data_IF_416057861182
#
_entry.id   IF_416057861182
#
_cell.length_a   1.000
_cell.length_b   1.000
_cell.length_c   1.000
_cell.angle_alpha   90.00
_cell.angle_beta   90.00
_cell.angle_gamma   90.00
#
_symmetry.space_group_name_H-M   'P 1'
#
loop_
_entity.id
_entity.type
_entity.pdbx_description
1 polymer ?
#
# COMPACT_ATOMS: atom_id res chain seq x y z
N UNK A 1 -31.21 -13.69 -0.11
CA UNK A 1 -30.60 -12.40 -0.59
C UNK A 1 -28.75 -12.03 -0.77
N UNK A 2 -28.42 -12.10 0.87
CA UNK A 2 -27.47 -11.98 0.91
C UNK A 2 -26.19 -12.84 0.69
N UNK A 3 -26.98 -14.33 1.26
CA UNK A 3 -26.03 -15.54 0.74
C UNK A 3 -25.57 -15.01 -1.39
N UNK A 4 -26.62 -14.99 -2.13
CA UNK A 4 -26.08 -15.22 -3.41
C UNK A 4 -25.41 -13.80 -3.48
N UNK A 5 -25.68 -12.76 -3.07
CA UNK A 5 -24.30 -11.63 -2.83
C UNK A 5 -22.86 -11.82 -2.43
N UNK A 6 -23.21 -12.67 -1.12
CA UNK A 6 -21.37 -13.07 -0.59
C UNK A 6 -21.15 -14.72 -1.41
N UNK A 7 -22.14 -15.11 -2.07
CA UNK A 7 -21.29 -16.58 -2.79
C UNK A 7 -20.66 -15.72 -4.42
N UNK A 8 -21.50 -14.59 -4.90
CA UNK A 8 -20.97 -13.95 -6.06
C UNK A 8 -19.40 -13.52 -5.74
N UNK A 9 -19.68 -12.56 -4.72
CA UNK A 9 -18.55 -11.65 -4.43
C UNK A 9 -17.15 -12.54 -3.97
N UNK A 10 -17.47 -13.70 -3.65
CA UNK A 10 -16.18 -14.60 -2.75
C UNK A 10 -15.55 -15.53 -4.35
N UNK A 11 -16.48 -15.45 -5.08
CA UNK A 11 -16.48 -16.29 -6.37
C UNK A 11 -15.67 -15.27 -7.34
N UNK A 12 -16.03 -13.84 -7.36
CA UNK A 12 -15.47 -13.23 -7.91
C UNK A 12 -14.03 -12.99 -7.88
N UNK A 13 -13.78 -13.19 -6.18
CA UNK A 13 -12.58 -12.78 -5.37
C UNK A 13 -11.83 -13.66 -5.66
N UNK A 14 -12.15 -15.13 -5.49
CA UNK A 14 -11.55 -15.89 -6.31
C UNK A 14 -10.29 -16.12 -7.63
N UNK A 15 -11.63 -15.36 -8.83
CA UNK A 15 -11.17 -15.42 -10.06
C UNK A 15 -10.15 -14.17 -9.83
N UNK A 16 -10.06 -12.99 -9.04
CA UNK A 16 -9.80 -11.40 -8.77
C UNK A 16 -8.16 -12.03 -8.66
N UNK A 17 -8.12 -12.69 -7.47
CA UNK A 17 -6.69 -13.27 -7.02
C UNK A 17 -6.06 -13.76 -7.54
N UNK A 18 -6.80 -15.03 -8.33
CA UNK A 18 -6.07 -15.95 -9.76
C UNK A 18 -5.56 -15.23 -10.50
N UNK A 19 -6.19 -14.26 -11.25
CA UNK A 19 -5.58 -13.43 -12.11
C UNK A 19 -4.82 -12.03 -12.00
N UNK A 20 -5.00 -11.52 -10.61
CA UNK A 20 -3.61 -10.79 -10.16
C UNK A 20 -2.38 -11.62 -9.92
N UNK A 21 -2.30 -12.61 -9.16
CA UNK A 21 -1.47 -13.25 -8.41
C UNK A 21 -0.43 -14.45 -9.70
N UNK A 22 -1.03 -13.87 -10.90
CA UNK A 22 -0.71 -14.48 -12.27
C UNK A 22 0.02 -13.53 -13.08
N UNK A 23 -0.90 -12.56 -13.39
CA UNK A 23 -0.76 -11.62 -14.14
C UNK A 23 0.43 -10.42 -13.49
N UNK A 24 1.03 -10.42 -12.24
CA UNK A 24 1.38 -9.49 -11.63
C UNK A 24 3.22 -10.10 -11.56
N UNK A 25 3.16 -11.19 -11.92
CA UNK A 25 4.50 -12.20 -11.79
C UNK A 25 5.42 -11.33 -12.91
N UNK A 26 4.80 -10.99 -14.11
CA UNK A 26 5.49 -10.00 -15.09
C UNK A 26 6.22 -8.67 -14.92
N UNK A 27 4.84 -8.23 -13.73
CA UNK A 27 4.73 -6.49 -14.12
C UNK A 27 6.25 -6.33 -12.68
N UNK A 28 7.10 -5.17 -13.47
CA UNK A 28 8.22 -4.76 -12.61
C UNK A 28 8.22 -3.96 -11.76
N UNK A 29 7.79 -4.83 -11.00
CA UNK A 29 7.62 -4.20 -9.78
C UNK A 29 8.12 -4.58 -8.37
N UNK A 30 8.67 -4.10 -6.94
CA UNK A 30 9.28 -4.55 -5.91
C UNK A 30 8.41 -5.70 -5.30
N UNK A 31 9.29 -7.02 -5.15
CA UNK A 31 8.57 -8.53 -4.93
C UNK A 31 7.30 -7.80 -3.13
N UNK A 32 7.52 -6.60 -2.12
CA UNK A 32 6.82 -6.24 -1.64
C UNK A 32 5.68 -6.02 -1.81
N UNK A 33 5.40 -5.17 -2.82
CA UNK A 33 4.08 -4.44 -3.38
C UNK A 33 3.43 -5.63 -4.12
N UNK A 34 4.37 -6.49 -4.68
CA UNK A 34 3.41 -7.78 -5.89
C UNK A 34 2.86 -8.16 -4.49
N UNK A 35 3.72 -8.68 -3.35
CA UNK A 35 2.23 -9.22 -2.36
C UNK A 35 1.35 -8.28 -1.79
N UNK A 36 1.62 -7.25 -1.88
CA UNK A 36 0.67 -6.41 -1.52
C UNK A 36 -0.76 -5.75 -2.30
N UNK A 37 -0.54 -5.91 -3.69
CA UNK A 37 -1.50 -6.57 -4.75
C UNK A 37 -2.66 -7.47 -4.46
N UNK A 38 -1.86 -8.82 -4.30
CA UNK A 38 -2.27 -9.82 -3.93
C UNK A 38 -3.35 -10.01 -2.88
N UNK A 39 -2.42 -10.00 -1.70
CA UNK A 39 -3.50 -9.36 -0.39
C UNK A 39 -4.96 -8.88 -0.45
N UNK A 40 -4.19 -6.76 -1.01
CA UNK A 40 -5.17 -6.10 -1.18
C UNK A 40 -6.31 -6.96 -2.06
N UNK A 41 -6.46 -7.54 -3.13
CA UNK A 41 -7.17 -8.06 -4.16
C UNK A 41 -8.18 -9.30 -3.40
N UNK A 42 -6.98 -10.12 -2.57
CA UNK A 42 -7.47 -11.12 -1.66
C UNK A 42 -9.06 -10.05 -0.29
N UNK A 43 -8.49 -9.62 0.05
CA UNK A 43 -9.32 -8.38 0.69
C UNK A 43 -10.77 -7.52 0.47
N UNK A 44 -10.63 -7.31 -1.24
CA UNK A 44 -11.86 -6.02 -1.88
C UNK A 44 -12.08 -7.23 -3.01
N UNK A 45 -11.33 -8.03 -3.38
CA UNK A 45 -12.07 -9.21 -4.28
C UNK A 45 -11.85 -8.14 -5.84
N UNK A 46 -13.14 -7.96 -6.48
CA UNK A 46 -12.60 -7.65 -7.61
C UNK A 46 -12.48 -6.21 -7.69
N UNK A 47 -12.26 -4.98 -7.21
CA UNK A 47 -12.74 -4.22 -6.58
C UNK A 47 -10.29 -3.86 -6.60
N UNK A 48 -10.02 -4.61 -5.87
CA UNK A 48 -8.70 -5.13 -5.63
C UNK A 48 -7.42 -5.21 -6.84
N UNK A 49 -8.54 -6.21 -7.98
CA UNK A 49 -7.70 -6.21 -8.96
C UNK A 49 -8.29 -5.17 -10.20
N UNK A 50 -9.24 -4.36 -10.06
CA UNK A 50 -9.34 -3.57 -10.93
C UNK A 50 -8.43 -2.21 -10.53
N UNK A 51 -8.26 -1.69 -9.24
CA UNK A 51 -7.12 -0.84 -8.95
C UNK A 51 -5.54 -1.65 -9.16
N UNK A 52 -5.31 -2.44 -9.59
CA UNK A 52 -4.48 -3.12 -9.79
C UNK A 52 -3.96 -2.97 -11.40
N UNK A 53 -5.24 -3.08 -11.84
CA UNK A 53 -5.03 -2.81 -13.69
C UNK A 53 -4.97 -1.36 -14.22
N UNK A 54 -5.30 -0.80 -13.11
CA UNK A 54 -5.41 0.86 -13.02
C UNK A 54 -3.94 1.54 -12.49
N UNK A 55 -3.82 0.78 -11.69
CA UNK A 55 -2.58 1.58 -10.54
C UNK A 55 -1.28 1.29 -11.22
N UNK A 56 -1.23 -0.21 -11.85
CA UNK A 56 0.54 -0.65 -11.50
C UNK A 56 0.56 -1.90 -12.63
N UNK A 57 -0.64 -2.30 -13.52
CA UNK A 57 -0.24 -3.29 -14.66
C UNK A 57 0.34 -2.52 -16.10
N UNK A 58 1.61 -2.92 -15.77
CA UNK A 58 2.65 -2.16 -17.00
C UNK A 58 1.85 -2.41 -18.62
N UNK A 59 1.25 -0.93 -19.27
CA UNK A 59 0.48 -1.25 -20.02
C UNK A 59 1.63 -1.33 -21.40
N UNK A 60 2.80 -0.90 -21.31
CA UNK A 60 3.35 -1.23 -22.50
C UNK A 60 5.19 -1.71 -21.78
N UNK A 61 5.86 -2.68 -22.88
CA UNK A 61 6.56 -3.19 -22.15
C UNK A 61 8.03 -1.91 -21.69
N UNK A 62 8.56 -1.36 -20.84
CA UNK A 62 9.07 -0.25 -20.68
C UNK A 62 8.67 1.17 -19.92
N UNK A 63 7.68 0.85 -19.94
CA UNK A 63 6.91 1.75 -19.53
C UNK A 63 6.45 2.05 -18.30
N UNK A 64 6.68 0.94 -17.29
CA UNK A 64 6.17 0.80 -15.85
C UNK A 64 5.88 2.33 -15.05
N UNK A 65 8.05 2.51 -15.08
CA UNK A 65 8.33 4.19 -14.37
C UNK A 65 7.16 4.94 -14.41
N UNK A 66 6.86 5.54 -15.54
CA UNK A 66 6.24 6.57 -16.69
C UNK A 66 5.37 6.41 -16.14
N UNK A 67 4.58 5.07 -16.23
CA UNK A 67 3.32 5.22 -15.63
C UNK A 67 2.51 5.04 -14.68
N UNK A 68 3.30 4.81 -13.49
CA UNK A 68 3.08 4.76 -12.17
C UNK A 68 3.93 6.33 -11.37
N UNK A 69 4.62 7.10 -12.25
CA UNK A 69 4.99 7.88 -11.82
C UNK A 69 3.66 9.12 -11.33
N UNK A 70 2.61 8.74 -11.81
CA UNK A 70 1.75 10.07 -11.95
C UNK A 70 0.72 9.92 -10.55
N UNK A 71 0.85 10.75 -9.83
CA UNK A 71 0.80 11.01 -8.37
C UNK A 71 -0.20 10.41 -7.63
N UNK A 72 -1.38 10.31 -8.12
CA UNK A 72 -2.74 9.59 -7.62
C UNK A 72 -2.35 7.76 -7.92
N UNK A 73 -1.13 7.44 -8.46
CA UNK A 73 -0.91 5.88 -8.58
C UNK A 73 0.01 5.96 -7.50
N UNK A 74 0.52 6.82 -7.33
CA UNK A 74 1.67 6.33 -6.16
C UNK A 74 1.17 6.28 -5.21
N UNK A 75 0.22 7.69 -4.99
CA UNK A 75 -0.96 7.22 -3.74
C UNK A 75 -1.40 6.04 -3.52
N UNK A 76 -1.79 5.65 -4.30
CA UNK A 76 -2.42 4.19 -4.57
C UNK A 76 -1.76 3.07 -4.27
N UNK A 77 -0.83 3.23 -4.91
CA UNK A 77 1.09 2.19 -4.37
C UNK A 77 1.05 2.06 -3.14
N UNK A 78 0.91 3.28 -2.39
CA UNK A 78 0.81 3.41 -0.77
C UNK A 78 -0.16 3.46 -0.09
N UNK A 79 -0.97 3.61 -0.39
CA UNK A 79 -2.34 3.01 0.43
C UNK A 79 -2.55 1.51 0.98
N UNK A 80 -2.56 1.07 -0.75
CA UNK A 80 -2.63 -0.42 -0.90
C UNK A 80 -1.00 -0.99 0.07
N UNK A 81 -0.23 -0.42 -0.01
CA UNK A 81 0.78 -0.88 0.60
C UNK A 81 0.56 -1.22 2.00
N UNK A 82 0.24 0.24 2.68
CA UNK A 82 -0.36 0.19 4.39
C UNK A 82 -1.75 -0.75 4.47
N UNK A 83 -2.73 -0.75 3.41
CA UNK A 83 -4.03 -1.96 3.47
C UNK A 83 -3.40 -3.26 4.00
N UNK A 84 -2.71 -3.28 2.88
CA UNK A 84 -2.07 -5.47 2.70
C UNK A 84 -2.03 -5.49 3.93
N UNK A 85 -0.85 -4.59 4.87
CA UNK A 85 -0.36 -4.67 5.78
C UNK A 85 -1.04 -5.34 7.16
N UNK A 86 -1.60 -3.66 7.17
CA UNK A 86 -2.33 -3.54 8.36
C UNK A 86 -3.67 -4.93 8.69
N UNK A 87 -4.31 -4.52 7.22
CA UNK A 87 -5.09 -5.90 6.91
C UNK A 87 -5.13 -7.79 7.38
N UNK A 88 -3.53 -7.70 7.22
CA UNK A 88 -3.04 -9.28 7.69
C UNK A 88 -3.32 -9.38 8.89
N UNK A 89 -3.05 -8.09 9.79
CA UNK A 89 -3.00 -7.72 11.49
C UNK A 89 -4.12 -7.70 11.94
N UNK A 90 -5.20 -7.20 11.20
CA UNK A 90 -6.70 -6.47 11.43
C UNK A 90 -7.37 -8.02 11.62
N UNK A 91 -7.44 -8.71 10.63
CA UNK A 91 -7.68 -10.15 10.40
C UNK A 91 -7.29 -11.32 11.21
N UNK A 92 -6.05 -11.03 11.65
CA UNK A 92 -5.50 -12.16 12.60
C UNK A 92 -6.00 -11.38 13.86
N UNK A 93 -5.83 -10.53 14.48
CA UNK A 93 -6.51 -10.02 15.23
C UNK A 93 -8.08 -10.16 15.67
N UNK A 94 -8.84 -9.94 14.81
CA UNK A 94 -10.48 -10.29 14.83
C UNK A 94 -10.81 -11.72 15.23
N UNK A 95 -10.05 -12.53 14.13
CA UNK A 95 -9.81 -14.31 14.36
C UNK A 95 -9.73 -14.42 15.98
N UNK A 96 -8.80 -13.94 16.24
CA UNK A 96 -7.94 -14.35 17.66
C UNK A 96 -9.21 -13.84 18.99
N UNK A 97 -9.38 -12.65 18.62
CA UNK A 97 -10.57 -11.98 19.21
C UNK A 97 -11.78 -12.35 19.53
N UNK A 98 -12.25 -13.47 18.42
CA UNK A 98 -13.52 -14.36 18.32
C UNK A 98 -13.01 -15.47 18.86
N UNK A 99 -12.10 -15.97 18.96
CA UNK A 99 -11.89 -17.23 19.83
C UNK A 99 -11.44 -17.15 21.39
N UNK A 100 -11.10 -15.60 21.74
CA UNK A 100 -11.33 -15.31 23.14
C UNK A 100 -12.13 -14.33 23.70
N UNK A 101 -13.57 -14.34 22.48
CA UNK A 101 -14.97 -13.92 23.03
C UNK A 101 -14.77 -12.51 23.45
N UNK A 102 -13.58 -11.84 23.10
CA UNK A 102 -13.26 -10.35 23.17
C UNK A 102 -14.82 -9.57 22.82
N UNK A 103 -14.97 -8.60 23.37
CA UNK A 103 -16.00 -7.44 23.17
C UNK A 103 -15.21 -6.01 23.29
N UNK A 104 -16.11 -5.24 22.55
CA UNK A 104 -15.85 -3.79 22.88
C UNK A 104 -14.62 -2.70 22.14
N UNK A 105 -13.96 -2.91 23.17
CA UNK A 105 -12.97 -1.97 23.06
C UNK A 105 -11.76 -3.00 23.06
N UNK A 106 -11.75 -4.15 23.87
CA UNK A 106 -10.78 -4.90 23.55
C UNK A 106 -10.60 -5.74 21.98
N UNK A 107 -11.88 -6.34 22.13
CA UNK A 107 -11.34 -6.51 20.49
C UNK A 107 -10.83 -5.35 19.38
N UNK A 108 -11.36 -4.22 19.33
CA UNK A 108 -10.54 -2.93 18.68
C UNK A 108 -9.27 -3.11 18.87
N UNK A 109 -8.94 -2.77 19.77
CA UNK A 109 -7.94 -2.93 20.30
C UNK A 109 -6.41 -3.58 20.07
N UNK A 110 -7.04 -5.23 20.02
CA UNK A 110 -6.26 -6.15 19.46
C UNK A 110 -5.73 -6.21 18.50
N UNK A 111 -7.55 -5.95 17.69
CA UNK A 111 -6.89 -5.74 15.95
C UNK A 111 -6.36 -4.59 15.82
N UNK A 112 -6.26 -3.31 16.28
CA UNK A 112 -5.78 -1.94 16.00
C UNK A 112 -3.80 -2.30 16.36
N UNK A 113 -3.87 -3.21 17.17
CA UNK A 113 -1.85 -3.41 18.02
C UNK A 113 -1.61 -4.77 16.99
N UNK A 114 -2.24 -5.52 16.83
CA UNK A 114 -1.68 -6.33 15.81
C UNK A 114 -2.12 -6.01 14.30
N UNK A 115 -2.50 -5.06 13.90
CA UNK A 115 -2.74 -4.64 12.65
C UNK A 115 -1.67 -3.63 12.28
N UNK A 116 -1.76 -2.69 13.02
CA UNK A 116 -0.76 -1.70 13.15
C UNK A 116 1.00 -2.58 13.34
N UNK A 117 1.06 -3.18 14.51
CA UNK A 117 2.39 -4.15 14.43
C UNK A 117 2.72 -4.68 13.33
N UNK A 118 1.96 -5.90 12.71
CA UNK A 118 2.41 -6.48 11.61
C UNK A 118 2.50 -5.04 9.95
N UNK A 119 1.79 -3.96 9.80
CA UNK A 119 2.19 -3.07 9.08
C UNK A 119 3.73 -2.64 9.06
N UNK A 120 3.25 -1.98 10.55
CA UNK A 120 4.72 -1.33 10.78
C UNK A 120 6.24 -2.26 10.43
N UNK A 121 5.82 -3.59 10.92
CA UNK A 121 7.42 -4.12 11.21
C UNK A 121 7.54 -5.01 10.38
N UNK A 122 6.95 -5.92 9.29
CA UNK A 122 6.80 -6.06 8.22
C UNK A 122 6.71 -5.93 6.96
N UNK A 123 5.06 -4.89 6.83
CA UNK A 123 5.38 -4.15 5.44
C UNK A 123 5.92 -3.17 5.37
N UNK A 124 5.98 -1.80 6.01
CA UNK A 124 6.22 -0.62 6.29
C UNK A 124 8.27 -0.90 5.88
N UNK A 125 8.46 -1.30 6.93
CA UNK A 125 9.99 -1.34 7.50
C UNK A 125 11.16 -2.20 6.53
N UNK A 126 10.53 -3.92 6.05
CA UNK A 126 11.41 -4.10 5.37
C UNK A 126 11.32 -3.65 3.53
N UNK A 127 9.85 -3.06 3.46
CA UNK A 127 10.07 -2.33 2.13
C UNK A 127 10.98 -1.23 2.48
N UNK A 128 11.18 -0.46 2.90
CA UNK A 128 11.79 1.31 3.23
C UNK A 128 13.70 0.45 3.51
N UNK A 129 13.53 -0.76 3.93
CA UNK A 129 15.43 -1.48 4.81
C UNK A 129 16.43 -0.96 3.62
N UNK A 130 16.34 -1.03 2.41
CA UNK A 130 16.90 -0.58 1.14
C UNK A 130 17.23 1.20 1.40
N UNK A 131 15.95 1.37 1.14
CA UNK A 131 16.28 2.85 1.33
C UNK A 131 16.72 3.54 2.01
N UNK A 132 16.77 3.23 3.57
CA UNK A 132 16.83 3.64 4.48
C UNK A 132 18.63 3.12 5.10
N UNK A 133 19.75 2.55 4.34
CA UNK A 133 20.78 2.45 4.17
C UNK A 133 21.08 1.14 4.51
N UNK A 134 20.04 -0.11 4.21
CA UNK A 134 20.04 -1.35 5.26
C UNK A 134 19.37 -1.19 6.76
N UNK A 135 19.43 -0.25 7.58
CA UNK A 135 19.43 -0.14 9.08
C UNK A 135 17.60 -0.66 8.85
N UNK A 136 17.62 -1.61 9.65
CA UNK A 136 15.95 -1.90 9.78
C UNK A 136 15.49 -0.77 11.56
N UNK A 137 16.00 -0.73 11.78
CA UNK A 137 16.14 0.24 12.85
C UNK A 137 15.50 1.77 12.71
N UNK A 138 16.44 2.09 11.61
CA UNK A 138 16.11 3.17 10.65
C UNK A 138 14.62 3.31 9.83
N UNK A 139 14.66 2.13 9.38
CA UNK A 139 13.20 2.37 8.77
C UNK A 139 11.93 2.23 9.60
N UNK A 140 11.88 1.47 10.87
CA UNK A 140 10.84 1.78 11.60
C UNK A 140 10.70 3.04 12.15
N UNK A 141 12.21 3.58 12.30
CA UNK A 141 11.98 5.11 12.87
C UNK A 141 10.95 5.93 11.88
N UNK A 142 11.70 6.06 10.58
CA UNK A 142 11.07 7.11 9.85
C UNK A 142 9.68 6.57 9.31
N UNK A 143 9.27 5.05 9.51
CA UNK A 143 7.84 5.02 8.89
C UNK A 143 6.73 5.13 10.02
N UNK A 144 7.31 5.11 11.41
CA UNK A 144 6.32 4.93 12.30
C UNK A 144 5.01 6.18 12.30
N UNK A 145 5.39 7.40 12.20
CA UNK A 145 4.02 8.43 11.74
C UNK A 145 3.33 8.28 10.83
N UNK A 146 4.04 8.31 9.73
CA UNK A 146 3.57 7.75 8.77
C UNK A 146 2.12 6.85 8.38
N UNK A 147 2.91 5.69 9.09
CA UNK A 147 1.83 4.76 9.45
C UNK A 147 0.60 5.17 10.08
N UNK A 148 0.85 5.72 11.38
CA UNK A 148 0.15 5.38 12.19
C UNK A 148 -0.86 6.79 12.08
N UNK A 149 -0.24 7.84 11.10
CA UNK A 149 -1.89 8.81 10.39
C UNK A 149 -2.44 8.32 9.64
N UNK A 150 -2.16 6.80 8.93
CA UNK A 150 -2.96 6.33 8.10
C UNK A 150 -3.44 4.85 8.34
N UNK A 151 -2.92 4.58 9.73
CA UNK A 151 -3.78 3.48 10.30
C UNK A 151 -4.72 3.77 11.16
N UNK A 152 -4.80 5.31 11.80
CA UNK A 152 -5.56 6.01 12.39
C UNK A 152 -6.81 6.31 11.32
N UNK A 153 -6.92 6.84 10.37
CA UNK A 153 -7.85 6.87 9.75
C UNK A 153 -8.30 5.87 8.81
N UNK A 154 -7.59 4.49 8.27
CA UNK A 154 -8.20 3.26 8.29
C UNK A 154 -9.20 2.93 9.43
N UNK A 155 -8.73 2.66 10.53
CA UNK A 155 -9.47 2.21 11.16
C UNK A 155 -10.34 3.45 12.27
N UNK A 156 -10.76 4.46 11.59
CA UNK A 156 -12.14 6.04 11.67
C UNK A 156 -12.84 5.00 10.71
N UNK A 157 -12.64 4.81 9.74
CA UNK A 157 -13.83 3.94 8.84
C UNK A 157 -14.32 2.61 8.93
N UNK A 158 -13.45 1.98 9.26
CA UNK A 158 -13.56 0.23 9.45
C UNK A 158 -14.34 -0.05 10.23
N UNK A 159 -13.68 0.49 11.63
CA UNK A 159 -14.52 0.10 12.79
C UNK A 159 -16.03 0.37 12.76
N UNK A 160 -16.33 1.35 12.73
CA UNK A 160 -17.97 1.70 12.09
C UNK A 160 -18.82 0.96 11.38
N UNK A 161 -17.75 0.96 10.13
CA UNK A 161 -18.70 -0.38 9.43
C UNK A 161 -18.75 -1.69 9.59
N UNK A 162 -17.51 -2.15 10.54
CA UNK A 162 -17.38 -3.06 10.69
C UNK A 162 -18.81 -3.83 11.95
N UNK A 163 -18.93 -2.85 12.86
CA UNK A 163 -19.96 -3.18 13.83
C UNK A 163 -20.88 -3.08 13.80
N UNK A 164 -21.30 -2.27 12.39
CA UNK A 164 -22.86 -1.65 11.75
C UNK A 164 -23.55 -3.04 11.18
N UNK A 165 -22.44 -3.33 10.18
CA UNK A 165 -22.46 -4.35 9.38
C UNK A 165 -22.88 -6.39 10.28
N UNK A 166 -21.83 -6.28 11.28
CA UNK A 166 -21.60 -7.21 12.31
C UNK A 166 -23.11 -7.71 12.79
N UNK A 167 -24.04 -6.16 13.11
CA UNK A 167 -25.03 -6.19 14.19
C UNK A 167 -26.53 -6.91 12.89
N UNK A 168 -26.09 -6.08 11.86
CA UNK A 168 -27.63 -6.55 10.79
C UNK A 168 -27.28 -8.08 9.88
N UNK A 169 -25.63 -8.36 9.95
CA UNK A 169 -25.79 -9.67 9.16
C UNK A 169 -25.04 -11.19 10.36
N UNK A 170 -26.30 -11.84 9.86
CA UNK A 170 -26.39 -12.87 11.01
C UNK A 170 -25.15 -13.72 10.81
N UNK A 171 -24.39 -14.49 11.79
CA UNK A 171 -23.14 -15.30 11.52
C UNK A 171 -22.06 -14.30 11.42
N UNK A 172 -21.94 -13.13 11.24
CA UNK A 172 -20.87 -12.23 11.04
C UNK A 172 -20.06 -12.26 11.97
N UNK A 173 -20.34 -13.05 13.31
CA UNK A 173 -19.47 -12.59 14.32
C UNK A 173 -18.33 -14.13 14.61
N UNK A 174 -18.45 -14.94 13.13
CA UNK A 174 -17.89 -16.30 13.20
C UNK A 174 -17.06 -16.56 12.56
N UNK A 175 -15.71 -16.51 12.80
CA UNK A 175 -14.53 -16.64 11.50
C UNK A 175 -14.79 -17.62 10.94
N UNK A 176 -15.63 -19.01 11.20
CA UNK A 176 -15.54 -20.17 10.55
C UNK A 176 -16.74 -20.05 9.27
N UNK A 177 -17.41 -18.63 9.57
CA UNK A 177 -18.42 -18.14 8.74
C UNK A 177 -18.17 -17.30 7.13
N UNK A 178 -18.74 -17.51 6.19
CA UNK A 178 -18.15 -16.51 5.13
C UNK A 178 -18.47 -14.82 5.30
N UNK A 179 -19.86 -15.15 6.23
CA UNK A 179 -20.44 -13.79 6.49
C UNK A 179 -19.07 -12.59 6.99
N UNK A 180 -18.56 -13.10 7.97
CA UNK A 180 -17.78 -12.80 8.80
C UNK A 180 -16.72 -12.11 7.85
N UNK A 181 -16.24 -12.65 7.21
CA UNK A 181 -15.06 -12.30 6.12
C UNK A 181 -15.44 -11.17 4.83
N UNK A 182 -16.77 -11.52 4.57
CA UNK A 182 -17.59 -10.69 3.84
C UNK A 182 -17.81 -9.15 4.70
N UNK A 183 -18.00 -9.39 6.06
CA UNK A 183 -18.02 -8.01 6.38
C UNK A 183 -16.79 -7.01 6.52
N UNK A 184 -15.71 -7.90 6.91
CA UNK A 184 -14.43 -7.56 7.21
C UNK A 184 -13.75 -7.11 5.83
N UNK A 185 -14.15 -7.70 4.22
CA UNK A 185 -13.94 -6.97 3.26
C UNK A 185 -14.09 -5.57 3.15
N UNK A 186 -15.80 -5.60 3.56
CA UNK A 186 -16.25 -4.47 3.06
C UNK A 186 -16.22 -3.20 3.94
N UNK A 187 -15.55 -3.39 5.25
CA UNK A 187 -14.60 -2.64 6.47
C UNK A 187 -13.45 -2.38 6.20
N UNK A 188 -12.85 -2.90 5.26
CA UNK A 188 -11.33 -2.76 4.97
C UNK A 188 -11.59 -2.18 3.75
N UNK A 189 -12.37 -2.10 2.75
CA UNK A 189 -12.77 -1.32 1.83
C UNK A 189 -13.19 0.23 2.11
N UNK A 190 -13.68 0.33 3.15
CA UNK A 190 -14.43 1.62 3.83
C UNK A 190 -12.71 1.95 4.58
N UNK A 191 -11.93 1.10 5.04
CA UNK A 191 -10.93 1.94 5.10
C UNK A 191 -9.81 2.56 4.64
N UNK A 192 -9.94 1.33 3.36
CA UNK A 192 -9.17 1.78 2.34
C UNK A 192 -9.48 3.29 1.97
N UNK A 193 -10.58 3.59 1.62
CA UNK A 193 -11.18 5.08 0.47
C UNK A 193 -11.16 5.91 1.88
N UNK A 194 -11.05 6.02 3.05
CA UNK A 194 -11.20 7.06 3.88
C UNK A 194 -9.45 7.30 4.09
N UNK A 195 -8.33 6.04 4.51
CA UNK A 195 -7.01 6.56 4.00
C UNK A 195 -6.24 6.65 3.32
N UNK A 196 -6.89 6.97 2.22
CA UNK A 196 -6.67 7.77 0.83
C UNK A 196 -5.91 9.17 0.91
N UNK A 197 -7.32 9.77 1.20
CA UNK A 197 -7.03 11.39 1.48
C UNK A 197 -5.48 11.35 2.19
N UNK A 198 -5.50 10.91 3.31
CA UNK A 198 -4.17 10.72 4.46
C UNK A 198 -2.88 10.35 3.93
N UNK A 199 -2.84 9.56 3.29
CA UNK A 199 -2.02 8.98 2.38
C UNK A 199 -1.29 9.70 1.10
N UNK A 200 -2.09 10.45 0.40
CA UNK A 200 -2.12 11.51 -0.44
C UNK A 200 -1.42 12.95 -0.29
N UNK A 201 -1.77 13.19 1.08
CA UNK A 201 -1.03 14.04 2.05
C UNK A 201 0.32 13.29 2.06
N UNK A 202 0.10 12.55 2.94
CA UNK A 202 1.93 11.57 3.33
C UNK A 202 2.97 11.86 2.10
N UNK A 203 2.26 11.21 1.09
CA UNK A 203 3.04 10.79 -0.28
C UNK A 203 3.32 12.16 -1.03
N UNK A 204 2.41 13.24 -0.81
CA UNK A 204 2.97 14.81 -1.65
C UNK A 204 4.08 15.51 -0.78
N UNK A 205 3.99 15.22 0.22
CA UNK A 205 4.99 15.22 1.60
C UNK A 205 6.54 14.53 1.71
N UNK A 206 6.42 13.62 0.78
CA UNK A 206 7.94 12.46 0.91
C UNK A 206 7.80 11.65 2.50
N UNK A 207 6.81 11.80 2.91
CA UNK A 207 6.65 11.05 4.35
C UNK A 207 6.42 9.31 3.80
N UNK A 208 5.79 9.23 3.08
CA UNK A 208 5.88 7.73 2.12
C UNK A 208 5.94 8.06 0.76
N UNK A 209 6.46 6.64 0.38
CA UNK A 209 6.42 6.41 -0.92
C UNK A 209 5.77 5.61 -1.68
N UNK A 210 5.65 5.66 -2.97
CA UNK A 210 4.36 4.93 -3.71
C UNK A 210 4.77 3.51 -4.24
N UNK A 211 4.91 3.38 -5.65
CA UNK A 211 5.39 2.14 -6.77
C UNK A 211 6.45 2.38 -6.97
N UNK A 212 7.52 1.37 -7.24
CA UNK A 212 8.82 1.78 -7.19
C UNK A 212 8.98 0.20 -8.28
N UNK A 213 9.89 0.38 -9.39
CA UNK A 213 9.78 0.09 -10.32
C UNK A 213 11.10 -1.34 -10.41
N UNK A 214 11.11 -1.94 -10.26
CA UNK A 214 12.61 -3.52 -9.95
C UNK A 214 12.16 -3.89 -11.30
N UNK A 215 13.70 -3.29 -12.49
CA UNK A 215 14.24 -4.44 -12.95
C UNK A 215 15.54 -4.74 -13.14
N UNK A 216 15.46 -5.89 -13.40
CA UNK A 216 16.93 -6.29 -13.44
C UNK A 216 17.26 -6.18 -14.21
N UNK A 217 19.23 -5.76 -14.35
CA UNK A 217 20.07 -4.89 -14.99
C UNK A 217 20.33 -5.58 -16.06
N UNK A 218 19.47 -4.93 -17.18
CA UNK A 218 19.97 -5.73 -18.59
C UNK A 218 21.89 -5.94 -19.01
N UNK A 219 22.19 -6.96 -19.25
CA UNK A 219 23.54 -6.56 -19.59
C UNK A 219 24.10 -5.64 -20.36
N UNK A 220 24.76 -4.51 -20.29
CA UNK A 220 24.68 -3.60 -21.51
C UNK A 220 25.31 -4.09 -22.55
N UNK A 221 24.49 -4.44 -23.39
CA UNK A 221 24.31 -4.70 -25.23
C UNK A 221 23.01 -4.40 -25.77
N UNK A 222 23.01 -3.17 -26.17
CA UNK A 222 22.55 -3.02 -27.18
C UNK A 222 23.04 -1.97 -27.79
N UNK A 223 23.62 -1.92 -29.13
CA UNK A 223 23.86 -0.79 -29.84
C UNK A 223 22.79 0.38 -30.31
N UNK A 224 23.02 1.03 -29.82
CA UNK A 224 22.02 2.34 -30.20
C UNK A 224 21.59 2.38 -31.62
N UNK A 225 20.82 2.60 -32.47
CA UNK A 225 20.44 2.58 -33.76
C UNK A 225 20.17 4.00 -34.05
N UNK A 226 21.37 4.56 -34.72
CA UNK A 226 21.67 6.42 -35.24
C UNK A 226 21.15 6.16 -36.20
N UNK A 227 19.78 7.05 -36.67
CA UNK A 227 19.17 7.22 -37.23
C UNK A 227 19.68 8.74 -37.79
N UNK A 228 20.86 8.87 -38.78
CA UNK A 228 20.65 10.21 -39.54
C UNK A 228 21.62 11.56 -38.99
N UNK A 229 22.38 11.54 -39.09
CA UNK A 229 22.75 12.90 -40.32
C UNK A 229 23.91 12.53 -41.01
N UNK A 230 24.04 12.98 -42.18
CA UNK A 230 25.50 12.80 -43.01
C UNK A 230 25.78 14.03 -42.96
N UNK A 231 26.88 14.67 -42.97
CA UNK A 231 27.92 16.02 -43.80
C UNK A 231 29.16 15.47 -43.84
N UNK A 232 29.74 16.18 -44.47
CA UNK A 232 30.98 15.54 -45.44
C UNK A 232 31.85 16.86 -44.68
N UNK A 233 33.42 15.94 -44.39
CA UNK A 233 34.58 17.18 -44.53
C UNK A 233 35.58 17.69 -43.81
N UNK A 234 36.70 16.89 -43.85
CA UNK A 234 38.03 17.61 -43.83
C UNK A 234 39.12 17.88 -42.39
N UNK A 235 39.99 16.30 -42.06
CA UNK A 235 41.38 16.86 -41.76
C UNK A 235 41.87 17.90 -40.70
N UNK A 236 42.54 17.54 -39.47
CA UNK A 236 43.48 17.45 -39.05
C UNK A 236 43.98 16.52 -38.32
N UNK A 237 45.34 16.51 -37.90
CA UNK A 237 46.14 15.71 -36.88
C UNK A 237 46.68 16.51 -35.62
N UNK A 238 46.44 15.89 -34.42
CA UNK A 238 47.30 16.33 -33.54
C UNK A 238 46.91 15.24 -32.51
N UNK A 239 48.29 14.91 -32.23
CA UNK A 239 48.73 13.85 -30.59
C UNK A 239 48.08 14.64 -29.39
N UNK A 240 47.51 13.83 -28.62
CA UNK A 240 47.79 13.52 -26.99
C UNK A 240 46.86 12.69 -25.82
N UNK A 241 47.81 11.35 -25.75
CA UNK A 241 47.80 10.81 -23.94
C UNK A 241 46.44 10.87 -23.36
N UNK A 242 46.07 9.73 -22.54
CA UNK A 242 45.36 9.06 -22.59
C UNK A 242 44.75 9.23 -20.98
N UNK A 243 43.25 10.10 -20.84
CA UNK A 243 42.65 10.43 -19.64
C UNK A 243 41.30 9.13 -19.16
N UNK A 244 41.92 8.87 -18.11
CA UNK A 244 40.79 7.63 -17.19
C UNK A 244 39.25 7.64 -17.56
N UNK A 245 38.18 6.76 -17.46
CA UNK A 245 37.54 6.56 -17.38
C UNK A 245 36.53 7.17 -16.08
N UNK A 246 35.89 8.07 -16.12
CA UNK A 246 34.64 8.21 -15.22
C UNK A 246 33.19 7.93 -15.62
N UNK A 247 32.82 6.95 -15.36
CA UNK A 247 31.27 6.18 -15.10
C UNK A 247 30.31 7.88 -14.61
N UNK A 248 29.54 8.34 -15.45
CA UNK A 248 28.36 9.09 -14.37
C UNK A 248 27.05 8.03 -14.30
N UNK A 249 27.23 7.08 -13.55
CA UNK A 249 26.42 6.56 -12.69
C UNK A 249 25.31 8.00 -12.09
N UNK A 250 24.11 7.85 -13.26
CA UNK A 250 23.24 8.90 -12.83
C UNK A 250 22.40 8.21 -11.15
N UNK A 251 22.51 8.69 -10.26
CA UNK A 251 22.44 8.25 -8.78
C UNK A 251 21.20 9.69 -9.21
N UNK A 252 20.15 9.20 -9.07
CA UNK A 252 18.39 9.61 -8.69
C UNK A 252 19.24 10.76 -7.53
N UNK A 253 19.41 11.87 -7.50
CA UNK A 253 19.99 12.81 -6.63
C UNK A 253 18.52 12.46 -5.40
N UNK A 254 18.97 12.06 -4.34
CA UNK A 254 18.54 12.22 -3.00
C UNK A 254 17.25 13.77 -3.00
N UNK A 255 15.75 13.80 -3.31
CA UNK A 255 14.73 14.64 -3.01
C UNK A 255 14.97 14.92 -1.25
N UNK A 256 15.93 15.40 -0.87
CA UNK A 256 15.50 15.65 0.92
C UNK A 256 13.85 15.49 1.04
N UNK A 257 13.22 15.43 2.03
CA UNK A 257 12.34 15.53 3.12
C UNK A 257 11.99 16.82 2.86
N UNK A 258 10.93 17.50 2.07
CA UNK A 258 10.56 18.90 2.04
C UNK A 258 10.52 19.40 3.81
N UNK A 259 10.89 19.86 4.74
CA UNK A 259 11.09 19.70 6.38
C UNK A 259 9.50 20.14 6.39
N UNK A 260 8.89 18.80 6.69
CA UNK A 260 7.12 19.32 7.47
C UNK A 260 7.73 19.53 8.64
N UNK A 261 7.31 20.83 8.88
CA UNK A 261 7.15 21.76 10.22
C UNK A 261 6.33 20.72 11.66
N UNK A 262 6.89 20.67 12.34
CA UNK A 262 6.34 19.66 13.33
C UNK A 262 4.57 20.41 13.93
N UNK A 263 4.95 21.23 13.42
CA UNK A 263 2.95 21.97 14.22
C UNK A 263 2.49 21.38 13.06
N UNK A 264 2.85 21.54 11.61
CA UNK A 264 1.79 20.23 10.53
C UNK A 264 1.66 18.51 10.98
N UNK A 265 3.14 18.25 11.27
CA UNK A 265 2.71 16.77 12.00
C UNK A 265 2.15 16.74 13.04
N UNK A 266 2.26 17.69 13.58
CA UNK A 266 0.99 17.66 15.36
C UNK A 266 -0.22 17.47 14.59
N UNK A 267 -0.42 18.88 14.44
CA UNK A 267 -1.87 19.00 13.94
C UNK A 267 -2.17 17.83 12.82
N UNK A 268 -1.65 17.40 11.90
CA UNK A 268 -2.06 16.15 11.40
C UNK A 268 -2.26 14.74 12.30
N UNK A 269 -1.23 14.43 13.46
CA UNK A 269 -1.59 13.67 14.23
C UNK A 269 -2.73 14.06 14.80
N UNK A 270 -2.99 15.03 15.38
CA UNK A 270 -4.51 15.42 16.35
C UNK A 270 -5.38 15.22 15.77
N UNK A 271 -5.68 15.42 13.94
CA UNK A 271 -6.89 15.31 13.06
C UNK A 271 -6.66 13.86 13.11
N UNK A 272 -5.80 12.89 12.60
CA UNK A 272 -5.61 11.05 12.75
C UNK A 272 -6.55 10.84 13.70
N UNK A 273 -6.29 11.35 14.90
CA UNK A 273 -7.02 10.89 16.29
C UNK A 273 -7.95 11.26 16.45
N UNK A 274 -8.58 12.65 15.67
CA UNK A 274 -9.65 13.11 16.26
C UNK A 274 -10.34 12.19 15.11
N UNK A 275 -10.14 12.11 14.26
CA UNK A 275 -11.37 11.39 13.42
C UNK A 275 -11.52 9.74 13.82
N UNK A 276 -10.37 8.97 14.43
CA UNK A 276 -10.31 7.70 14.77
C UNK A 276 -11.21 7.64 16.01
N UNK A 277 -11.05 8.85 16.86
CA UNK A 277 -12.17 9.32 18.28
C UNK A 277 -13.25 9.18 17.78
N UNK A 278 -13.49 9.69 16.38
CA UNK A 278 -15.07 9.93 15.93
C UNK A 278 -15.76 8.67 15.04
N UNK A 279 -15.23 8.24 14.52
CA UNK A 279 -15.02 6.74 14.38
C UNK A 279 -15.67 5.51 15.46
N UNK A 280 -15.10 5.66 16.24
CA UNK A 280 -14.90 4.86 17.89
C UNK A 280 -16.30 5.59 18.32
N UNK A 281 -16.52 6.72 18.43
CA UNK A 281 -17.96 7.15 19.00
C UNK A 281 -19.05 6.97 18.12
N UNK A 282 -19.10 6.58 16.47
CA UNK A 282 -19.98 6.49 15.90
C UNK A 282 -20.49 4.85 15.68
N UNK A 283 -19.15 4.29 16.34
CA UNK A 283 -19.68 2.55 16.14
C UNK A 283 -20.31 2.53 17.66
N UNK A 284 -19.85 2.94 18.83
CA UNK A 284 -20.43 3.01 20.28
C UNK A 284 -21.85 3.24 19.96
N UNK A 285 -22.22 4.57 19.04
CA UNK A 285 -23.38 4.95 19.20
C UNK A 285 -24.55 3.95 18.67
N UNK A 286 -23.93 3.57 17.09
CA UNK A 286 -24.78 2.90 16.18
C UNK A 286 -25.01 1.34 16.37
N UNK A 287 -23.61 0.85 16.30
CA UNK A 287 -23.14 -0.58 16.58
C UNK A 287 -23.65 -1.44 18.26
N UNK A 288 -23.07 -0.33 19.22
CA UNK A 288 -22.56 -1.14 20.42
C UNK A 288 -21.82 -1.81 20.96
N UNK A 289 -21.00 -1.57 22.07
CA UNK A 289 -20.01 -1.94 22.38
C UNK A 289 -20.55 -3.69 23.20
N UNK A 290 -21.79 -3.44 23.28
CA UNK A 290 -22.16 -4.71 24.39
C UNK A 290 -21.44 -6.08 24.15
#
# INVERSE_FOLDING_TARGET
MLEGVMLLWFLLTGLSVLYVAIDIRSTPESPVLKWGFVLLTAYTGPLGAFLYVLGCREPLPGLHERYVAARWRQVLGSTMHCVAGDGVGILAGAVIASMLQLTGVLDIALEYVLGFGFGWTIFQALFMRGEAGGSYKAALRNTFFAELLSMNVLMAAMVPTMMLAMKHVPGAHDPAGPAFWFVMSMALLAGFVAAYPMNWWLVSRHLKHGMMTVRAAEPDNAPAHDAGHAKHGASHASNHAPVESNGEAHGMAHGGAKNVSHAMLSGMTVLSLALFALGIGVAALFGGFS
#
